data_IF_565243501161
#
_entry.id   IF_565243501161
#
_cell.length_a   1.000
_cell.length_b   1.000
_cell.length_c   1.000
_cell.angle_alpha   90.00
_cell.angle_beta   90.00
_cell.angle_gamma   90.00
#
_symmetry.space_group_name_H-M   'P 1'
#
loop_
_entity.id
_entity.type
_entity.pdbx_description
1 polymer ?
#
# COMPACT_ATOMS: atom_id res chain seq x y z
N UNK A 1 7.59 -7.39 -17.88
CA UNK A 1 8.69 -6.50 -17.64
C UNK A 1 9.58 -7.98 -18.51
N UNK A 2 9.54 -9.36 -17.07
CA UNK A 2 10.28 -10.24 -17.63
C UNK A 2 10.23 -10.34 -18.47
N UNK A 3 8.88 -10.99 -19.78
CA UNK A 3 8.57 -11.44 -20.73
C UNK A 3 9.59 -10.06 -21.64
N UNK A 4 9.86 -9.16 -21.19
CA UNK A 4 10.51 -8.32 -22.31
C UNK A 4 12.08 -7.97 -22.36
N UNK A 5 12.77 -8.66 -21.00
CA UNK A 5 13.69 -8.26 -21.09
C UNK A 5 14.55 -7.39 -20.65
N UNK A 6 13.37 -6.30 -20.71
CA UNK A 6 13.33 -5.08 -19.92
C UNK A 6 13.83 -4.35 -18.17
N UNK A 7 13.96 -5.57 -17.73
CA UNK A 7 13.91 -5.24 -16.12
C UNK A 7 15.03 -5.07 -15.60
N UNK A 8 16.08 -5.85 -15.78
CA UNK A 8 18.17 -4.96 -15.75
C UNK A 8 17.76 -3.55 -16.03
N UNK A 9 17.30 -3.48 -17.12
CA UNK A 9 17.75 -1.81 -17.43
C UNK A 9 16.47 -0.95 -16.68
N UNK A 10 15.35 -1.01 -16.38
CA UNK A 10 14.22 -0.52 -15.60
C UNK A 10 14.76 -0.32 -13.97
N UNK A 11 15.31 -1.23 -13.88
CA UNK A 11 15.88 -1.17 -11.86
C UNK A 11 17.67 -0.43 -12.25
N UNK A 12 18.27 -0.36 -13.67
CA UNK A 12 19.32 0.18 -13.45
C UNK A 12 19.00 1.86 -13.48
N UNK A 13 18.04 1.99 -14.16
CA UNK A 13 16.89 3.54 -14.13
C UNK A 13 16.64 3.99 -13.18
N UNK A 14 16.08 2.86 -12.19
CA UNK A 14 15.90 3.43 -10.65
C UNK A 14 16.76 3.52 -10.21
N UNK A 15 17.82 2.88 -10.15
CA UNK A 15 18.61 3.17 -9.41
C UNK A 15 19.86 4.12 -9.29
N UNK A 16 19.99 4.68 -10.99
CA UNK A 16 20.57 5.98 -10.60
C UNK A 16 19.51 7.37 -10.36
N UNK A 17 18.47 7.09 -10.67
CA UNK A 17 17.46 7.71 -9.82
C UNK A 17 17.34 8.34 -8.77
N UNK A 18 17.13 7.48 -7.95
CA UNK A 18 17.24 7.39 -6.40
C UNK A 18 18.78 7.53 -5.60
N UNK A 19 19.97 7.58 -6.85
CA UNK A 19 21.31 7.79 -6.17
C UNK A 19 21.46 9.59 -6.73
N UNK A 20 20.68 9.90 -7.54
CA UNK A 20 20.97 11.48 -7.75
C UNK A 20 19.87 12.14 -6.82
N UNK A 21 18.48 11.78 -6.52
CA UNK A 21 17.77 12.00 -5.18
C UNK A 21 18.41 11.99 -3.82
N UNK A 22 19.38 11.15 -3.62
CA UNK A 22 20.64 10.75 -3.14
C UNK A 22 21.77 11.86 -2.41
N UNK A 23 21.83 12.52 -3.55
CA UNK A 23 23.04 13.74 -3.86
C UNK A 23 22.78 14.59 -3.10
N UNK A 24 23.93 14.82 -2.20
CA UNK A 24 24.12 15.90 -0.80
C UNK A 24 23.35 15.38 0.47
N UNK A 25 22.65 14.14 0.94
CA UNK A 25 22.05 13.78 2.06
C UNK A 25 23.43 13.01 3.09
N UNK A 26 23.13 14.21 3.76
CA UNK A 26 24.53 13.52 4.60
C UNK A 26 23.83 12.32 6.04
N UNK A 27 24.16 11.40 6.16
CA UNK A 27 24.13 10.64 7.32
C UNK A 27 23.55 11.20 8.95
N UNK A 28 23.45 12.35 8.62
CA UNK A 28 23.04 13.16 10.02
C UNK A 28 21.75 13.30 9.47
N UNK A 29 21.66 14.06 8.26
CA UNK A 29 20.42 14.68 7.51
C UNK A 29 19.37 13.75 7.76
N UNK A 30 19.68 12.01 7.29
CA UNK A 30 19.18 10.95 7.09
C UNK A 30 18.47 10.43 8.58
N UNK A 31 19.84 10.96 9.45
CA UNK A 31 19.43 10.41 11.20
C UNK A 31 17.77 11.27 11.38
N UNK A 32 17.94 12.48 11.25
CA UNK A 32 17.76 13.39 11.72
C UNK A 32 15.86 13.15 10.93
N UNK A 33 15.68 12.59 9.78
CA UNK A 33 14.65 12.63 9.32
C UNK A 33 14.06 11.12 9.75
N UNK A 34 14.57 10.21 10.11
CA UNK A 34 13.96 9.29 10.95
C UNK A 34 12.69 9.58 12.18
N UNK A 35 13.06 10.21 12.86
CA UNK A 35 11.71 10.97 13.44
C UNK A 35 10.32 11.19 13.13
N UNK A 36 10.58 12.05 12.23
CA UNK A 36 9.51 12.75 11.27
C UNK A 36 9.01 12.26 10.43
N UNK A 37 9.68 11.00 10.03
CA UNK A 37 9.00 10.16 8.50
C UNK A 37 8.34 9.19 9.89
N UNK A 38 8.67 8.44 11.20
CA UNK A 38 8.26 7.56 12.32
C UNK A 38 6.57 8.65 12.37
N UNK A 39 6.42 9.75 12.71
CA UNK A 39 5.35 10.59 13.62
C UNK A 39 4.50 10.42 11.86
N UNK A 40 4.77 10.89 10.82
CA UNK A 40 4.21 10.52 9.72
C UNK A 40 3.17 9.04 9.30
N UNK A 41 4.69 7.85 9.64
CA UNK A 41 3.87 6.80 9.41
C UNK A 41 2.74 6.83 10.72
N UNK A 42 3.14 6.90 11.70
CA UNK A 42 2.05 6.52 13.36
C UNK A 42 1.10 7.31 12.71
N UNK A 43 0.97 8.79 12.35
CA UNK A 43 -0.53 9.77 11.71
C UNK A 43 -1.15 9.01 10.59
N UNK A 44 -0.16 8.57 9.71
CA UNK A 44 -1.06 7.77 9.00
C UNK A 44 -1.69 6.41 9.19
N UNK A 45 -1.37 5.73 9.76
CA UNK A 45 -1.96 4.27 10.47
C UNK A 45 -2.87 5.08 11.05
N UNK A 46 -2.88 5.17 12.39
CA UNK A 46 -3.68 5.85 12.68
C UNK A 46 -5.47 7.02 12.27
N UNK A 47 -4.68 7.56 11.02
CA UNK A 47 -5.57 8.35 10.21
C UNK A 47 -6.76 7.23 9.27
N UNK A 48 -5.64 6.17 8.50
CA UNK A 48 -6.40 5.53 8.08
C UNK A 48 -7.72 4.39 8.66
N UNK A 49 -6.72 3.90 9.91
CA UNK A 49 -7.89 2.98 10.76
C UNK A 49 -9.04 3.75 11.38
N UNK A 50 -8.79 5.09 11.72
CA UNK A 50 -10.13 5.79 12.26
C UNK A 50 -11.17 5.73 11.08
N UNK A 51 -10.49 6.74 9.73
CA UNK A 51 -11.70 6.77 8.67
C UNK A 51 -11.71 5.34 8.06
N UNK A 52 -11.36 4.58 7.88
CA UNK A 52 -11.41 3.24 7.81
C UNK A 52 -12.54 2.67 8.46
N UNK A 53 -12.13 2.49 9.72
CA UNK A 53 -13.60 2.42 10.52
C UNK A 53 -14.90 3.15 10.48
N UNK A 54 -15.00 4.18 10.31
CA UNK A 54 -16.05 5.17 10.20
C UNK A 54 -16.78 4.75 8.84
N UNK A 55 -16.04 4.99 7.71
CA UNK A 55 -16.44 4.37 6.15
C UNK A 55 -17.14 3.09 6.04
N UNK A 56 -16.34 1.78 6.92
CA UNK A 56 -17.25 0.46 6.72
C UNK A 56 -18.39 0.51 7.25
N UNK A 57 -18.89 1.34 8.65
CA UNK A 57 -20.19 1.66 9.00
C UNK A 57 -20.99 2.12 8.24
N UNK A 58 -20.19 3.22 7.03
CA UNK A 58 -21.09 4.13 6.32
C UNK A 58 -21.69 2.96 5.43
N UNK A 59 -20.66 2.43 4.54
CA UNK A 59 -21.28 1.38 3.76
C UNK A 59 -21.66 -0.04 4.04
N UNK A 60 -21.98 -0.45 5.51
CA UNK A 60 -22.56 -1.42 5.96
C UNK A 60 -21.62 -2.73 5.85
N UNK A 61 -20.09 -2.27 6.19
CA UNK A 61 -19.41 -3.29 6.01
C UNK A 61 -19.10 -3.98 7.29
N UNK A 62 -18.59 -5.14 7.46
CA UNK A 62 -18.05 -5.22 8.97
C UNK A 62 -16.63 -4.56 8.83
N UNK A 63 -16.26 -3.25 10.21
CA UNK A 63 -15.21 -2.78 10.14
C UNK A 63 -13.90 -3.65 10.16
N UNK A 64 -13.98 -5.10 10.30
CA UNK A 64 -12.57 -5.85 10.84
C UNK A 64 -12.33 -6.06 9.08
N UNK A 65 -13.51 -6.12 8.24
CA UNK A 65 -13.18 -6.56 6.91
C UNK A 65 -12.74 -5.57 6.03
N UNK A 66 -13.03 -4.33 6.46
CA UNK A 66 -13.32 -2.85 5.73
C UNK A 66 -11.64 -2.05 6.11
N UNK A 67 -11.58 -2.50 7.32
CA UNK A 67 -10.14 -1.77 7.80
C UNK A 67 -8.81 -2.12 7.22
N UNK A 68 -8.74 -3.46 7.07
CA UNK A 68 -7.73 -4.30 6.11
C UNK A 68 -7.73 -3.88 4.62
N UNK A 69 -9.05 -3.70 4.27
CA UNK A 69 -9.18 -3.03 3.11
C UNK A 69 -8.78 -1.63 2.90
N UNK A 70 -8.82 -1.18 3.46
CA UNK A 70 -7.88 0.45 3.60
C UNK A 70 -6.33 0.23 3.76
N UNK A 71 -6.49 -0.38 4.50
CA UNK A 71 -4.85 0.08 5.01
C UNK A 71 -3.70 -0.90 4.13
N UNK A 72 -4.42 -1.60 3.03
CA UNK A 72 -3.78 -1.90 1.99
C UNK A 72 -2.56 -0.63 1.35
N UNK A 73 -3.19 0.84 1.74
CA UNK A 73 -2.40 1.68 1.11
C UNK A 73 -0.78 2.15 1.91
N UNK A 74 -0.81 1.25 2.57
CA UNK A 74 0.22 1.27 3.36
C UNK A 74 1.59 0.08 2.78
N UNK A 75 1.19 -1.05 2.10
CA UNK A 75 1.83 -2.50 2.10
C UNK A 75 2.02 -2.66 0.16
N UNK A 76 0.49 -2.73 0.10
CA UNK A 76 0.21 -3.08 -1.02
C UNK A 76 0.63 -4.05 -1.50
N UNK A 77 0.76 -4.97 -2.78
CA UNK A 77 1.22 -5.82 -3.93
C UNK A 77 2.95 -5.70 -4.04
N UNK A 78 3.23 -6.63 -3.74
CA UNK A 78 3.15 -7.78 -3.27
C UNK A 78 2.77 -8.53 -1.54
N UNK A 79 2.90 -7.33 -0.91
CA UNK A 79 3.32 -7.79 0.82
C UNK A 79 1.58 -8.54 1.04
N UNK A 80 0.64 -8.10 0.71
CA UNK A 80 -0.81 -8.10 0.85
C UNK A 80 -1.41 -9.22 0.27
N UNK A 81 -0.53 -9.65 -1.17
CA UNK A 81 -0.84 -11.15 -1.48
C UNK A 81 -0.58 -12.21 -0.27
N UNK A 82 0.93 -11.73 0.14
CA UNK A 82 1.81 -12.84 1.15
C UNK A 82 0.57 -13.02 1.89
N UNK A 83 0.86 -12.16 2.62
CA UNK A 83 -0.42 -11.94 3.84
C UNK A 83 -2.06 -13.02 3.91
N UNK A 84 -2.58 -12.21 3.20
CA UNK A 84 -3.72 -13.09 2.66
C UNK A 84 -3.45 -14.40 2.47
N UNK A 85 -2.43 -14.96 1.72
CA UNK A 85 -1.93 -16.37 1.45
C UNK A 85 -1.74 -16.95 3.24
N UNK A 86 -1.04 -16.36 3.63
CA UNK A 86 -0.20 -16.99 5.18
C UNK A 86 -2.17 -16.69 5.93
N UNK A 87 -2.64 -16.10 5.86
CA UNK A 87 -4.12 -16.17 6.49
C UNK A 87 -4.63 -17.15 6.36
N UNK A 88 -5.50 -17.10 4.80
CA UNK A 88 -5.66 -18.47 4.46
C UNK A 88 -5.24 -19.56 5.07
N UNK A 89 -4.14 -20.15 4.70
CA UNK A 89 -3.69 -21.30 5.21
C UNK A 89 -3.51 -21.56 6.46
N UNK A 90 -3.46 -20.37 7.81
CA UNK A 90 -3.63 -20.55 8.69
C UNK A 90 -4.84 -20.98 9.80
N UNK A 91 -6.05 -20.35 8.46
CA UNK A 91 -7.38 -20.35 9.43
C UNK A 91 -7.99 -21.26 8.32
N UNK A 92 -7.95 -21.60 7.19
CA UNK A 92 -8.60 -22.60 6.57
C UNK A 92 -7.74 -23.77 6.48
N UNK A 93 -9.27 -24.74 7.26
CA UNK A 93 -9.43 -26.24 7.50
C UNK A 93 -8.88 -27.07 5.98
N UNK A 94 -9.38 -27.03 4.92
CA UNK A 94 -9.48 -27.58 3.65
C UNK A 94 -8.83 -26.51 2.73
N UNK A 95 -9.07 -27.44 1.61
CA UNK A 95 -8.29 -26.58 0.19
C UNK A 95 -9.60 -25.98 -0.30
N UNK A 96 -10.22 -25.98 -0.47
CA UNK A 96 -11.55 -25.08 -1.14
C UNK A 96 -12.10 -24.18 0.02
N UNK A 97 -11.45 -24.14 1.33
CA UNK A 97 -11.99 -23.32 2.20
C UNK A 97 -11.16 -22.34 2.31
N UNK A 98 -9.93 -22.30 2.10
CA UNK A 98 -8.62 -21.57 1.97
C UNK A 98 -8.64 -21.15 0.79
N UNK A 99 -9.03 -21.49 -0.26
CA UNK A 99 -9.40 -20.83 -1.61
C UNK A 99 -10.58 -19.64 -1.33
N UNK A 100 -11.77 -20.06 -0.87
CA UNK A 100 -12.80 -19.40 -0.57
C UNK A 100 -12.64 -17.88 0.32
N UNK A 101 -11.19 -18.82 1.17
CA UNK A 101 -11.19 -17.14 2.46
C UNK A 101 -10.21 -15.93 1.49
N UNK A 102 -9.15 -16.82 1.03
CA UNK A 102 -8.49 -15.88 -0.21
C UNK A 102 -8.78 -15.25 -1.34
N UNK A 103 -10.13 -15.68 -2.16
CA UNK A 103 -10.64 -14.89 -2.91
C UNK A 103 -11.62 -13.78 -2.14
N UNK A 104 -11.83 -13.81 -0.67
CA UNK A 104 -12.70 -13.25 -0.05
C UNK A 104 -11.75 -12.18 0.54
N UNK A 105 -10.58 -12.19 1.05
CA UNK A 105 -9.88 -10.76 1.44
C UNK A 105 -9.29 -10.34 0.62
N UNK A 106 -8.46 -11.14 -0.41
CA UNK A 106 -7.42 -10.67 -1.63
C UNK A 106 -8.24 -9.46 -2.72
N UNK A 107 -9.26 -10.49 -3.16
CA UNK A 107 -10.34 -9.33 -4.22
C UNK A 107 -10.23 -8.01 -3.67
N UNK A 108 -10.95 -7.95 -2.29
CA UNK A 108 -11.19 -6.40 -2.30
C UNK A 108 -10.05 -5.53 -1.63
N UNK A 109 -8.71 -6.30 -1.20
CA UNK A 109 -7.44 -5.54 -0.83
C UNK A 109 -6.53 -4.97 -2.20
N UNK A 110 -6.89 -5.99 -3.50
CA UNK A 110 -6.66 -6.09 -4.41
C UNK A 110 -7.55 -4.53 -5.22
N UNK A 111 -8.56 -4.13 -5.10
CA UNK A 111 -9.54 -3.12 -5.41
C UNK A 111 -9.11 -2.26 -4.98
N UNK A 112 -9.01 -2.37 -3.19
CA UNK A 112 -8.50 -0.95 -2.27
C UNK A 112 -6.99 -0.26 -3.08
N UNK A 113 -6.58 -1.08 -2.83
CA UNK A 113 -5.15 -0.59 -3.40
C UNK A 113 -5.04 -0.31 -4.76
N UNK A 114 -5.89 -0.52 -5.82
CA UNK A 114 -5.54 0.26 -7.47
C UNK A 114 -6.99 1.39 -6.91
N UNK A 115 -7.75 1.26 -6.36
CA UNK A 115 -8.21 2.33 -6.18
C UNK A 115 -7.91 3.72 -5.71
N UNK A 116 -6.83 3.61 -4.24
CA UNK A 116 -6.00 4.52 -3.85
C UNK A 116 -5.22 5.38 -4.36
N UNK A 117 -4.30 4.60 -5.01
CA UNK A 117 -3.46 4.94 -5.68
C UNK A 117 -3.85 5.36 -6.90
N UNK A 118 -4.89 5.23 -7.93
CA UNK A 118 -5.73 6.05 -8.79
C UNK A 118 -6.33 7.06 -8.03
N UNK A 119 -7.13 7.61 -7.04
CA UNK A 119 -7.55 8.72 -6.76
C UNK A 119 -6.73 9.21 -6.01
N UNK A 120 -5.66 9.35 -5.77
CA UNK A 120 -4.35 10.34 -5.29
C UNK A 120 -3.57 10.67 -5.88
N UNK A 121 -3.44 9.90 -7.23
CA UNK A 121 -2.61 10.29 -8.02
C UNK A 121 -3.07 11.58 -8.77
N UNK A 122 -4.72 11.40 -9.70
CA UNK A 122 -5.48 12.49 -9.83
C UNK A 122 -5.80 13.55 -9.10
N UNK A 123 -6.08 13.37 -7.44
CA UNK A 123 -6.00 14.36 -6.77
C UNK A 123 -4.55 15.49 -6.48
N UNK A 124 -3.46 14.70 -6.54
CA UNK A 124 -1.96 15.80 -6.57
C UNK A 124 -2.42 16.22 -7.89
N UNK A 125 -2.38 15.55 -9.07
CA UNK A 125 -1.86 16.05 -10.36
C UNK A 125 -3.19 17.03 -10.41
N UNK A 126 -4.24 17.32 -10.03
CA UNK A 126 -5.30 18.15 -9.93
C UNK A 126 -4.47 19.71 -9.15
N UNK A 127 -4.56 19.39 -8.07
CA UNK A 127 -3.99 20.37 -7.20
C UNK A 127 -3.20 20.94 -7.74
N UNK A 128 -1.59 20.05 -8.34
CA UNK A 128 -0.29 20.62 -9.62
C UNK A 128 -0.49 21.67 -10.25
N UNK A 129 -1.62 20.90 -10.93
CA UNK A 129 -2.19 21.60 -12.47
C UNK A 129 -2.91 23.02 -12.19
N UNK A 130 -3.52 23.36 -11.15
CA UNK A 130 -4.21 24.49 -10.14
C UNK A 130 -3.05 25.18 -9.74
N UNK A 131 -1.79 24.77 -9.43
CA UNK A 131 -0.80 25.71 -8.78
C UNK A 131 0.10 26.32 -9.36
N UNK A 132 0.32 25.56 -10.83
CA UNK A 132 0.66 26.16 -11.97
C UNK A 132 0.29 26.93 -13.23
#
# INVERSE_FOLDING_TARGET
MEKANGFGLGMTFIIFVVLASLNGLTPAALGAAVAPALVILAAGVVGIAIFAGLAARLVKWDPLKGMPVAMTALFGFPADYLLCQEISRSVGRDAGEREAIMEDIYTPMLIGGFTTVTLSSVLVASILIGTL
#
